data_IF_125331248099
#
_entry.id   IF_125331248099
#
_cell.length_a   1.000
_cell.length_b   1.000
_cell.length_c   1.000
_cell.angle_alpha   90.00
_cell.angle_beta   90.00
_cell.angle_gamma   90.00
#
_symmetry.space_group_name_H-M   'P 1'
#
loop_
_entity.id
_entity.type
_entity.pdbx_description
1 polymer ?
#
# COMPACT_ATOMS: atom_id res chain seq x y z
N UNK A 1 -13.52 -20.76 14.54
CA UNK A 1 -12.93 -20.71 13.71
C UNK A 1 -11.05 -20.20 13.88
N UNK A 2 -10.07 -21.40 14.25
CA UNK A 2 -8.72 -20.65 14.10
C UNK A 2 -8.44 -21.29 13.03
N UNK A 3 -7.68 -20.03 11.93
CA UNK A 3 -7.44 -20.49 10.87
C UNK A 3 -6.57 -20.80 10.65
N UNK A 4 -5.64 -21.78 9.55
CA UNK A 4 -4.61 -22.84 9.40
C UNK A 4 -3.64 -21.38 9.02
N UNK A 5 -2.36 -21.91 9.58
CA UNK A 5 -1.25 -21.14 9.37
C UNK A 5 -0.62 -21.03 7.74
N UNK A 6 -0.95 -19.81 7.41
CA UNK A 6 -0.05 -20.13 5.92
C UNK A 6 1.01 -19.17 5.73
N UNK A 7 1.85 -20.34 5.31
CA UNK A 7 3.44 -20.25 5.43
C UNK A 7 3.64 -18.95 4.20
N UNK A 8 4.71 -17.73 4.71
CA UNK A 8 5.00 -16.74 4.23
C UNK A 8 3.86 -15.69 4.57
N UNK A 9 2.75 -15.75 4.77
CA UNK A 9 1.53 -14.64 4.80
C UNK A 9 1.90 -14.17 6.68
N UNK A 10 1.71 -12.66 6.49
CA UNK A 10 2.39 -11.95 7.94
C UNK A 10 0.94 -10.94 7.74
N UNK A 11 0.80 -10.65 9.25
CA UNK A 11 -0.44 -9.27 9.12
C UNK A 11 0.31 -8.22 10.59
N UNK A 12 0.01 -6.93 10.05
CA UNK A 12 0.82 -5.82 10.82
C UNK A 12 -0.66 -4.91 10.88
N UNK A 13 -0.49 -4.38 12.35
CA UNK A 13 -1.44 -3.18 12.59
C UNK A 13 -2.83 -3.63 12.60
N UNK A 14 -4.11 -2.82 12.42
CA UNK A 14 -5.16 -3.09 12.85
C UNK A 14 -5.60 -4.72 12.14
N UNK A 15 -5.14 -5.19 10.95
CA UNK A 15 -5.78 -6.16 10.76
C UNK A 15 -4.61 -7.45 11.06
N UNK A 16 -4.15 -7.24 12.06
CA UNK A 16 -3.36 -8.22 13.45
C UNK A 16 -4.22 -8.07 14.55
N UNK A 17 -4.32 -7.08 15.16
CA UNK A 17 -4.72 -6.89 16.13
C UNK A 17 -6.10 -6.20 16.53
N UNK A 18 -6.54 -5.82 15.62
CA UNK A 18 -7.95 -5.16 15.87
C UNK A 18 -7.91 -3.48 15.72
N UNK A 19 -8.70 -2.57 15.24
CA UNK A 19 -8.57 -1.48 14.83
C UNK A 19 -8.98 -0.26 16.54
N UNK A 20 -7.74 -0.99 16.65
CA UNK A 20 -7.42 0.15 18.23
C UNK A 20 -6.14 0.63 18.52
N UNK A 21 -5.55 1.81 19.58
CA UNK A 21 -4.41 2.16 19.21
C UNK A 21 -4.52 3.36 18.23
N UNK A 22 -3.02 4.16 18.48
CA UNK A 22 -2.87 5.60 17.57
C UNK A 22 -1.80 4.92 16.69
N UNK A 23 -1.28 5.44 15.67
CA UNK A 23 -0.49 5.86 14.51
C UNK A 23 0.86 4.80 15.44
N UNK A 24 1.14 5.50 16.28
CA UNK A 24 2.66 5.15 17.17
C UNK A 24 2.42 3.87 17.78
N UNK A 25 1.09 3.28 18.06
CA UNK A 25 0.85 1.56 18.78
C UNK A 25 1.64 0.66 17.38
N UNK A 26 1.27 1.17 16.09
CA UNK A 26 1.64 0.05 14.78
C UNK A 26 3.06 -0.07 14.68
N UNK A 27 3.66 1.33 14.85
CA UNK A 27 5.39 0.67 14.63
C UNK A 27 6.14 -0.41 15.83
N UNK A 28 5.75 -0.79 16.87
CA UNK A 28 6.34 -1.97 17.57
C UNK A 28 6.01 -2.82 17.38
N UNK A 29 4.37 -3.49 16.89
CA UNK A 29 3.58 -3.99 16.68
C UNK A 29 4.06 -4.67 14.42
N UNK A 30 4.63 -3.51 14.36
CA UNK A 30 5.22 -3.97 12.60
C UNK A 30 6.67 -4.52 13.10
N UNK A 31 7.30 -4.16 14.22
CA UNK A 31 8.80 -4.31 14.23
C UNK A 31 8.75 -6.10 14.55
N UNK A 32 7.90 -6.76 15.59
CA UNK A 32 8.02 -7.87 16.07
C UNK A 32 7.41 -8.93 15.05
N UNK A 33 6.23 -8.26 14.09
CA UNK A 33 5.89 -8.99 12.64
C UNK A 33 7.43 -9.55 11.86
N UNK A 34 7.82 -8.21 11.43
CA UNK A 34 8.89 -8.25 11.05
C UNK A 34 10.02 -9.28 11.70
N UNK A 35 10.17 -9.30 12.77
CA UNK A 35 10.91 -10.17 13.23
C UNK A 35 10.71 -11.88 13.01
N UNK A 36 9.40 -11.89 13.21
CA UNK A 36 8.88 -13.22 12.55
C UNK A 36 9.25 -13.62 11.48
N UNK A 37 9.15 -12.84 10.57
CA UNK A 37 9.43 -12.51 8.92
C UNK A 37 10.91 -13.59 8.86
N UNK A 38 11.73 -12.30 9.53
CA UNK A 38 13.22 -12.82 10.04
C UNK A 38 13.66 -13.94 10.20
N UNK A 39 12.95 -14.61 11.01
CA UNK A 39 13.29 -16.02 12.03
C UNK A 39 12.65 -17.09 10.81
N UNK A 40 11.37 -16.54 10.01
CA UNK A 40 11.73 -17.69 9.58
C UNK A 40 12.46 -17.90 7.63
N UNK A 41 12.88 -16.92 7.67
CA UNK A 41 13.33 -16.64 6.25
C UNK A 41 14.16 -17.86 5.48
N UNK A 42 14.88 -19.02 6.03
CA UNK A 42 15.19 -19.93 5.94
C UNK A 42 14.06 -20.86 5.23
N UNK A 43 12.89 -20.54 5.74
CA UNK A 43 11.65 -21.64 5.55
C UNK A 43 10.96 -20.74 4.73
N UNK A 44 11.32 -19.81 4.07
CA UNK A 44 10.32 -19.30 3.18
C UNK A 44 10.99 -19.56 1.83
N UNK A 45 9.85 -20.01 0.36
CA UNK A 45 10.48 -19.94 -0.61
C UNK A 45 9.93 -18.61 -1.68
N UNK A 46 11.10 -17.61 -1.78
CA UNK A 46 11.01 -16.45 -2.21
C UNK A 46 10.84 -16.84 -4.05
N UNK A 47 10.02 -15.87 -4.51
CA UNK A 47 9.98 -15.77 -6.11
C UNK A 47 11.07 -15.86 -6.62
N UNK A 48 11.33 -16.19 -7.83
CA UNK A 48 12.56 -15.58 -8.48
C UNK A 48 11.97 -14.65 -9.86
N UNK A 49 10.83 -14.64 -9.49
CA UNK A 49 10.49 -13.30 -10.59
C UNK A 49 10.95 -11.89 -9.81
N UNK A 50 10.65 -10.63 -10.94
CA UNK A 50 11.27 -9.74 -10.58
C UNK A 50 10.19 -8.59 -10.37
N UNK A 51 10.15 -7.33 -9.84
CA UNK A 51 9.16 -6.23 -9.56
C UNK A 51 8.71 -5.91 -11.43
N UNK A 52 9.14 -6.16 -11.92
CA UNK A 52 9.41 -5.68 -13.23
C UNK A 52 8.23 -6.81 -14.35
N UNK A 53 8.70 -8.39 -13.44
CA UNK A 53 7.42 -9.47 -14.20
C UNK A 53 6.15 -8.95 -13.22
N UNK A 54 5.88 -8.60 -12.11
CA UNK A 54 4.56 -8.65 -11.92
C UNK A 54 4.17 -6.87 -12.17
N UNK A 55 4.86 -6.30 -12.51
CA UNK A 55 4.35 -4.97 -12.65
C UNK A 55 3.52 -5.37 -14.66
N UNK A 56 4.36 -6.37 -15.37
CA UNK A 56 4.08 -6.72 -16.26
C UNK A 56 2.61 -7.45 -16.51
N UNK A 57 2.51 -8.46 -15.75
CA UNK A 57 1.53 -9.47 -14.84
C UNK A 57 0.43 -8.05 -15.06
N UNK A 58 0.24 -7.13 -14.21
CA UNK A 58 -0.93 -6.39 -13.67
C UNK A 58 -0.96 -5.52 -15.23
N UNK A 59 -0.02 -5.08 -16.05
CA UNK A 59 -0.51 -4.56 -17.60
C UNK A 59 -1.20 -5.59 -18.15
N UNK A 60 -1.02 -7.24 -18.44
CA UNK A 60 -1.41 -7.55 -19.19
C UNK A 60 -3.29 -8.33 -18.91
N UNK A 61 -3.61 -7.77 -17.16
CA UNK A 61 -4.39 -8.04 -16.53
C UNK A 61 -5.44 -6.28 -16.80
N UNK A 62 -4.89 -5.99 -17.44
CA UNK A 62 -5.89 -4.46 -17.78
C UNK A 62 -5.65 -3.73 -16.39
N UNK A 63 -5.08 -3.88 -15.41
CA UNK A 63 -5.17 -3.79 -14.05
C UNK A 63 -4.70 -1.66 -14.13
N UNK A 64 -5.55 -1.22 -13.57
CA UNK A 64 -5.58 0.71 -13.47
C UNK A 64 -4.48 0.88 -11.88
N UNK A 65 -3.35 0.29 -12.16
CA UNK A 65 -2.31 0.69 -10.76
C UNK A 65 -1.95 1.69 -10.52
N UNK A 66 -1.80 2.39 -10.02
CA UNK A 66 -1.19 3.68 -9.39
C UNK A 66 0.35 3.51 -8.72
N UNK A 67 1.51 3.88 -9.24
CA UNK A 67 2.83 3.78 -8.88
C UNK A 67 3.05 5.09 -7.82
N UNK A 68 3.83 5.20 -7.38
CA UNK A 68 4.37 6.29 -6.15
C UNK A 68 4.39 7.59 -7.00
N UNK A 69 5.21 7.52 -8.15
CA UNK A 69 5.12 8.70 -9.04
C UNK A 69 3.78 9.28 -9.66
N UNK A 70 2.59 8.16 -10.08
CA UNK A 70 1.60 8.35 -10.45
C UNK A 70 0.77 9.25 -8.97
N UNK A 71 0.95 8.86 -7.69
CA UNK A 71 0.39 9.15 -6.99
C UNK A 71 1.09 10.56 -6.59
N UNK A 72 2.63 11.09 -6.54
CA UNK A 72 2.92 12.23 -6.41
C UNK A 72 1.87 13.39 -7.62
N UNK A 73 1.74 13.34 -8.52
CA UNK A 73 1.10 14.23 -9.96
C UNK A 73 -0.25 14.24 -8.89
N UNK A 74 -1.26 13.07 -8.45
CA UNK A 74 -2.12 13.41 -7.53
C UNK A 74 -2.51 14.32 -6.24
N UNK A 75 -1.09 14.35 -5.76
CA UNK A 75 -0.44 14.93 -4.58
C UNK A 75 -0.74 16.49 -5.16
N UNK A 76 0.27 16.68 -5.88
CA UNK A 76 0.28 17.87 -6.62
C UNK A 76 -0.88 18.44 -7.03
N UNK A 77 -1.67 17.81 -7.93
CA UNK A 77 -3.25 18.82 -8.33
C UNK A 77 -4.09 18.98 -6.99
N UNK A 78 -3.97 18.50 -6.03
CA UNK A 78 -4.96 17.79 -4.98
C UNK A 78 -4.26 19.97 -4.38
N UNK A 79 -2.61 19.53 -4.11
CA UNK A 79 -2.38 21.17 -3.29
C UNK A 79 -2.71 21.83 -4.16
N UNK A 80 -2.18 21.98 -5.83
CA UNK A 80 -2.90 23.00 -6.37
C UNK A 80 -4.24 23.15 -6.48
N UNK A 81 -5.13 22.63 -6.53
CA UNK A 81 -6.46 23.06 -5.95
C UNK A 81 -6.96 23.65 -4.62
N UNK A 82 -6.24 23.12 -3.88
CA UNK A 82 -6.80 23.85 -2.32
C UNK A 82 -6.34 25.12 -2.62
N UNK A 83 -5.15 25.80 -2.80
CA UNK A 83 -4.10 26.71 -2.88
C UNK A 83 -5.28 28.10 -3.38
N UNK A 84 -5.53 27.62 -4.35
CA UNK A 84 -7.06 28.47 -5.41
C UNK A 84 -8.21 28.84 -4.49
N UNK A 85 -8.52 27.95 -3.40
CA UNK A 85 -9.46 28.35 -1.78
C UNK A 85 -8.77 28.19 -0.51
N UNK A 86 -7.48 28.63 -0.40
CA UNK A 86 -6.88 28.82 0.74
C UNK A 86 -6.53 27.68 1.93
N UNK A 87 -6.94 26.43 1.24
CA UNK A 87 -6.48 25.10 2.11
C UNK A 87 -5.67 24.72 1.74
N UNK A 88 -4.91 23.86 2.03
CA UNK A 88 -3.24 23.01 2.13
C UNK A 88 -3.77 21.64 1.31
N UNK A 89 -5.06 21.62 0.76
CA UNK A 89 -5.39 20.31 -0.71
C UNK A 89 -6.57 20.48 -0.55
N UNK A 90 -7.44 20.35 -2.01
CA UNK A 90 -8.53 20.08 -1.98
C UNK A 90 -8.59 18.35 -3.01
N UNK A 91 -9.21 17.55 -2.18
CA UNK A 91 -8.75 16.14 -2.43
C UNK A 91 -10.09 15.65 -3.70
N UNK A 92 -9.60 14.56 -4.45
CA UNK A 92 -10.18 14.04 -5.25
C UNK A 92 -11.45 13.27 -4.36
N UNK A 93 -12.76 13.23 -4.99
CA UNK A 93 -13.49 11.99 -3.93
C UNK A 93 -14.30 11.09 -4.80
N UNK A 94 -13.45 11.08 -5.98
CA UNK A 94 -14.32 10.21 -7.45
C UNK A 94 -12.53 9.53 -7.65
N UNK A 95 -12.65 8.29 -7.93
CA UNK A 95 -11.78 7.62 -8.45
C UNK A 95 -11.04 7.68 -9.97
N UNK A 96 -12.34 8.00 -10.69
CA UNK A 96 -11.64 8.39 -11.88
C UNK A 96 -11.16 9.70 -12.13
N UNK A 97 -11.51 10.47 -11.08
CA UNK A 97 -10.59 11.96 -11.41
C UNK A 97 -9.57 11.81 -11.03
N UNK A 98 -8.96 11.03 -9.61
CA UNK A 98 -8.11 10.12 -8.87
C UNK A 98 -6.70 9.90 -10.22
N UNK A 99 -7.76 8.89 -11.26
CA UNK A 99 -7.03 8.40 -11.76
C UNK A 99 -6.54 9.43 -13.36
N UNK A 100 -7.37 9.53 -13.62
CA UNK A 100 -7.09 11.13 -14.52
C UNK A 100 -5.84 12.21 -14.43
N UNK A 101 -5.90 12.59 -12.81
CA UNK A 101 -4.49 12.98 -12.82
C UNK A 101 -3.68 12.22 -12.46
N UNK A 102 -3.32 10.81 -12.49
CA UNK A 102 -2.71 10.08 -12.15
C UNK A 102 -1.85 9.86 -13.60
N UNK A 103 -2.73 10.20 -14.47
CA UNK A 103 -2.55 9.98 -16.00
C UNK A 103 -2.81 8.57 -16.37
N UNK A 104 -3.98 8.34 -15.88
CA UNK A 104 -4.32 6.68 -16.48
C UNK A 104 -5.48 7.20 -16.63
#
# INVERSE_FOLDING_TARGET
IIGEDICGCYAAGWIKRGASGVIGTNKPDSEETVQSLMEDLLKLQPSSESNAAFENFLKEKNVRFVTFADWQKIDAEEIRRGQVVGKPREKFVNVEDMLKAAGK
#
